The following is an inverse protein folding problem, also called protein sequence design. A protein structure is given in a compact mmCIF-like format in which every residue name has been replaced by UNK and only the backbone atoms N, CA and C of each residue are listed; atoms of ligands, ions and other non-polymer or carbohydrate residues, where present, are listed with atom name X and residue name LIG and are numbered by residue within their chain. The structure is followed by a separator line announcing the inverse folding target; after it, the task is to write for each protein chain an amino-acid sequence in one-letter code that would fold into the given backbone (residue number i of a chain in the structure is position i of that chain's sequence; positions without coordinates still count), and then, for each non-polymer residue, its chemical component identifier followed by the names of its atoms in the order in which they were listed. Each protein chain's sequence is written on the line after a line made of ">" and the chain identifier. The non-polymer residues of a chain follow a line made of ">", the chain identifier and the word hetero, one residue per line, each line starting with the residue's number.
data_IF_062387378595
#
_entry.id   IF_062387378595
#
_cell.length_a   1.000
_cell.length_b   1.000
_cell.length_c   1.000
_cell.angle_alpha   90.00
_cell.angle_beta   90.00
_cell.angle_gamma   90.00
#
_symmetry.space_group_name_H-M   'P 1'
#
loop_
_entity.id
_entity.type
_entity.pdbx_description
1 polymer ?
#
# COMPACT_ATOMS: atom_id res chain seq x y z
N UNK A 1 -5.36 -16.49 -2.08
CA UNK A 1 -4.04 -16.42 -1.21
C UNK A 1 -3.10 -16.92 -2.74
N UNK A 2 -1.81 -15.83 -2.65
CA UNK A 2 -0.56 -16.31 -3.60
C UNK A 2 0.40 -17.59 -2.66
N UNK A 3 0.33 -18.68 -2.91
CA UNK A 3 1.51 -19.26 -2.07
C UNK A 3 2.71 -19.20 -2.71
N UNK A 4 3.08 -18.77 -3.95
CA UNK A 4 4.40 -18.63 -4.16
C UNK A 4 4.77 -17.27 -3.50
N UNK A 5 4.04 -16.08 -3.26
CA UNK A 5 4.86 -14.88 -2.47
C UNK A 5 4.70 -15.26 -1.13
N UNK A 6 3.38 -16.00 -0.59
CA UNK A 6 4.13 -16.59 0.91
C UNK A 6 5.38 -17.47 0.68
N UNK A 7 5.64 -18.83 -0.29
CA UNK A 7 6.75 -19.36 0.36
C UNK A 7 8.30 -18.87 -0.06
N UNK A 8 7.87 -17.90 -0.89
CA UNK A 8 9.22 -16.88 -1.23
C UNK A 8 9.54 -16.26 -0.09
N UNK A 9 8.71 -14.89 0.74
CA UNK A 9 8.88 -14.51 2.18
C UNK A 9 9.51 -15.40 3.51
N UNK A 10 8.19 -16.69 3.17
CA UNK A 10 8.56 -17.59 4.32
C UNK A 10 10.34 -18.56 4.26
N UNK A 11 10.78 -18.42 3.19
CA UNK A 11 11.85 -18.97 2.75
C UNK A 11 13.21 -18.28 3.35
N UNK A 12 12.86 -16.32 3.07
CA UNK A 12 13.40 -15.07 3.23
C UNK A 12 13.56 -14.81 4.67
N UNK A 13 12.37 -15.90 5.63
CA UNK A 13 12.46 -15.81 6.82
C UNK A 13 11.67 -15.02 7.32
N UNK A 14 10.64 -14.02 6.23
CA UNK A 14 9.69 -13.15 6.82
C UNK A 14 8.51 -13.71 7.36
N UNK A 15 8.15 -13.37 8.14
CA UNK A 15 6.67 -13.50 8.65
C UNK A 15 5.49 -13.22 8.62
N UNK A 16 4.42 -14.02 7.57
CA UNK A 16 3.72 -13.59 6.59
C UNK A 16 1.98 -13.40 7.47
N UNK A 17 2.29 -13.84 8.86
CA UNK A 17 1.13 -13.84 10.22
C UNK A 17 0.48 -12.30 10.37
N UNK A 18 1.71 -11.45 10.16
CA UNK A 18 1.07 -9.79 10.88
C UNK A 18 2.09 -8.96 9.42
N UNK A 19 0.66 -9.28 8.83
CA UNK A 19 0.77 -8.05 7.39
C UNK A 19 1.04 -6.45 7.78
N UNK A 20 0.89 -6.15 9.13
CA UNK A 20 0.20 -4.84 9.76
C UNK A 20 1.96 -4.04 9.75
N UNK A 21 2.96 -5.57 9.71
CA UNK A 21 4.38 -4.96 9.95
C UNK A 21 5.45 -5.31 8.39
N UNK A 22 4.72 -5.54 7.52
CA UNK A 22 5.39 -5.05 6.40
C UNK A 22 5.12 -4.32 5.61
N UNK A 23 5.82 -3.77 4.52
CA UNK A 23 5.91 -2.92 3.76
C UNK A 23 6.76 -2.78 2.29
N UNK A 24 6.47 -1.99 1.45
CA UNK A 24 7.13 -2.56 0.31
C UNK A 24 8.38 -0.84 0.19
N UNK A 25 9.78 -1.48 -0.04
CA UNK A 25 10.57 -0.59 0.36
C UNK A 25 11.12 -0.10 -1.10
N UNK A 26 11.34 1.20 -0.94
CA UNK A 26 12.25 2.03 -2.33
C UNK A 26 13.61 0.93 -2.70
N UNK A 27 13.30 0.75 -3.70
CA UNK A 27 14.16 0.59 -4.63
C UNK A 27 14.93 2.09 -5.51
N UNK A 28 16.15 1.75 -5.44
CA UNK A 28 16.58 2.63 -6.27
C UNK A 28 17.84 2.15 -7.42
N UNK A 29 18.38 3.36 -8.51
CA UNK A 29 18.98 2.90 -9.56
C UNK A 29 20.19 3.29 -9.79
N UNK A 30 21.08 2.82 -10.82
CA UNK A 30 22.26 3.49 -10.85
C UNK A 30 22.57 5.23 -10.57
N UNK A 31 21.38 5.88 -11.24
CA UNK A 31 21.35 7.21 -11.43
C UNK A 31 20.69 7.83 -10.03
N UNK A 32 20.46 6.95 -9.14
CA UNK A 32 19.48 7.76 -8.15
C UNK A 32 18.00 7.87 -8.22
N UNK A 33 17.33 7.52 -9.18
CA UNK A 33 16.11 7.03 -9.67
C UNK A 33 15.06 6.24 -8.40
N UNK A 34 13.93 6.48 -8.03
CA UNK A 34 13.20 5.23 -7.86
C UNK A 34 12.61 3.81 -8.61
N UNK A 35 13.34 3.07 -8.27
CA UNK A 35 12.76 2.13 -9.59
C UNK A 35 11.02 2.14 -9.25
N UNK A 36 9.86 2.16 -9.97
CA UNK A 36 8.87 2.02 -9.89
C UNK A 36 8.73 0.07 -9.67
N UNK A 37 7.60 0.16 -9.09
CA UNK A 37 7.70 -1.17 -8.26
C UNK A 37 6.93 -2.40 -9.34
N UNK A 38 7.55 -3.33 -10.43
CA UNK A 38 7.06 -4.17 -11.32
C UNK A 38 6.46 -5.32 -10.69
N UNK A 39 6.46 -6.43 -11.71
CA UNK A 39 6.35 -7.78 -10.92
C UNK A 39 7.11 -8.15 -9.80
N UNK A 40 8.42 -7.93 -9.64
CA UNK A 40 9.18 -8.05 -8.67
C UNK A 40 9.01 -7.27 -7.57
N UNK A 41 8.64 -7.12 -6.20
CA UNK A 41 8.52 -5.86 -5.05
C UNK A 41 9.41 -6.12 -4.18
N UNK A 42 10.25 -5.28 -3.44
CA UNK A 42 11.24 -5.46 -2.50
C UNK A 42 10.46 -5.02 -1.08
N UNK A 43 10.06 -6.18 -0.63
CA UNK A 43 9.45 -6.23 0.82
C UNK A 43 10.59 -5.78 2.00
N UNK A 44 10.13 -5.18 3.00
CA UNK A 44 10.69 -5.18 4.53
C UNK A 44 10.11 -5.46 5.87
N UNK A 45 10.80 -6.31 6.30
CA UNK A 45 9.62 -6.88 7.72
C UNK A 45 10.95 -6.36 8.86
N UNK A 46 10.98 -5.39 9.36
CA UNK A 46 11.68 -4.92 10.54
C UNK A 46 13.15 -4.69 9.80
N UNK A 47 13.82 -5.23 10.05
CA UNK A 47 15.74 -5.22 9.23
C UNK A 47 15.34 -6.57 8.36
N UNK A 48 14.56 -7.06 8.15
CA UNK A 48 14.75 -8.11 6.61
C UNK A 48 14.04 -7.54 5.15
N UNK A 49 14.85 -7.43 4.34
CA UNK A 49 14.79 -7.28 3.32
C UNK A 49 14.36 -8.71 2.21
N UNK A 50 13.16 -8.89 1.64
CA UNK A 50 12.92 -9.88 1.05
C UNK A 50 12.46 -9.20 -0.33
N UNK A 51 12.78 -10.02 -1.79
CA UNK A 51 12.30 -9.67 -3.00
C UNK A 51 11.20 -11.32 -3.22
N UNK A 52 10.18 -10.52 -3.93
CA UNK A 52 8.85 -11.33 -3.81
C UNK A 52 8.35 -10.56 -5.12
N UNK A 53 8.06 -12.03 -6.26
CA UNK A 53 7.01 -11.76 -7.11
C UNK A 53 5.89 -11.60 -6.62
N UNK A 54 5.01 -10.29 -7.21
CA UNK A 54 3.77 -10.39 -6.90
C UNK A 54 2.48 -10.62 -7.99
N UNK A 55 1.65 -11.08 -8.39
CA UNK A 55 0.55 -11.18 -9.51
C UNK A 55 0.16 -10.22 -9.39
N UNK A 56 -0.37 -9.73 -10.50
CA UNK A 56 -1.09 -7.79 -10.62
C UNK A 56 -2.53 -8.37 -9.94
N UNK A 57 -3.15 -7.13 -9.58
CA UNK A 57 -4.72 -6.95 -8.74
C UNK A 57 -5.48 -7.65 -9.28
N UNK A 58 -5.65 -7.58 -10.09
CA UNK A 58 -6.41 -8.33 -11.49
C UNK A 58 -6.94 -10.03 -10.77
N UNK A 59 -5.58 -10.56 -10.38
CA UNK A 59 -5.67 -12.06 -10.72
C UNK A 59 -5.85 -12.34 -9.07
N UNK A 60 -5.66 -11.28 -7.78
CA UNK A 60 -5.79 -11.71 -6.37
C UNK A 60 -7.11 -11.29 -5.79
N UNK A 61 -8.09 -11.48 -6.46
CA UNK A 61 -9.31 -11.31 -6.32
C UNK A 61 -9.85 -13.03 -5.70
N UNK A 62 -9.84 -13.12 -4.03
CA UNK A 62 -9.91 -14.83 -4.23
C UNK A 62 -10.50 -14.63 -2.91
N UNK A 63 -11.20 -14.01 -2.15
CA UNK A 63 -12.09 -14.14 -1.26
C UNK A 63 -14.11 -12.90 -2.08
N UNK A 64 -14.83 -13.44 -1.10
CA UNK A 64 -16.27 -13.54 -1.48
C UNK A 64 -16.79 -12.45 -0.82
N UNK A 65 -16.35 -12.09 0.38
CA UNK A 65 -16.71 -11.44 1.64
C UNK A 65 -17.03 -9.89 1.27
N UNK A 66 -18.20 -9.77 1.63
CA UNK A 66 -18.59 -8.38 1.30
C UNK A 66 -18.29 -7.42 2.28
N UNK A 67 -17.40 -6.09 2.46
CA UNK A 67 -17.32 -5.36 3.60
C UNK A 67 -18.43 -5.05 4.32
N UNK A 68 -18.40 -4.70 5.57
CA UNK A 68 -19.50 -3.57 6.54
C UNK A 68 -19.22 -1.94 5.88
N UNK A 69 -19.98 -1.20 6.05
CA UNK A 69 -20.31 0.05 5.71
C UNK A 69 -18.81 0.95 6.17
N UNK A 70 -17.57 1.53 5.83
CA UNK A 70 -16.46 2.30 6.25
C UNK A 70 -16.98 3.88 6.53
N UNK A 71 -18.11 4.17 6.58
CA UNK A 71 -18.73 5.51 6.34
C UNK A 71 -18.34 6.01 8.50
N UNK A 72 -17.97 5.00 9.07
CA UNK A 72 -17.56 5.12 11.03
C UNK A 72 -16.37 4.82 10.46
N UNK A 73 -15.65 4.44 11.81
CA UNK A 73 -14.81 3.77 12.30
C UNK A 73 -14.70 2.24 11.41
N UNK A 74 -13.87 1.99 10.90
CA UNK A 74 -13.62 0.94 9.74
C UNK A 74 -13.36 -0.28 11.26
N UNK A 75 -13.83 -1.44 10.66
CA UNK A 75 -13.69 -2.82 11.62
C UNK A 75 -12.26 -3.26 11.72
N UNK A 76 -11.60 -3.56 12.95
CA UNK A 76 -10.19 -3.74 13.36
C UNK A 76 -9.42 -4.68 12.43
N UNK A 77 -10.28 -5.65 11.99
CA UNK A 77 -9.81 -6.67 10.63
C UNK A 77 -9.54 -6.37 9.54
N UNK A 78 -9.93 -4.73 9.04
CA UNK A 78 -9.07 -3.93 7.65
C UNK A 78 -8.07 -3.08 8.38
N UNK A 79 -7.22 -3.13 9.27
CA UNK A 79 -6.13 -2.39 9.81
C UNK A 79 -4.84 -2.66 9.58
N UNK A 80 -4.63 -4.03 9.73
CA UNK A 80 -3.50 -4.15 8.58
C UNK A 80 -3.42 -4.16 6.96
N UNK A 81 -4.64 -4.19 6.37
CA UNK A 81 -4.60 -3.87 5.13
C UNK A 81 -3.87 -2.36 4.69
N UNK A 82 -4.98 -1.37 5.65
CA UNK A 82 -4.93 0.15 5.82
C UNK A 82 -3.41 0.75 6.10
N UNK A 83 -2.96 -0.38 7.35
CA UNK A 83 -1.33 -0.26 7.69
C UNK A 83 -0.23 -0.66 6.63
N UNK A 84 -0.44 -1.61 5.89
CA UNK A 84 0.31 -2.04 4.94
C UNK A 84 0.64 -0.99 3.88
N UNK A 85 -0.82 -0.53 3.45
CA UNK A 85 -0.68 0.90 2.19
C UNK A 85 -0.28 2.01 2.83
N UNK A 86 -0.42 2.42 3.87
CA UNK A 86 0.16 3.60 4.80
C UNK A 86 1.32 3.51 5.39
N UNK A 87 1.84 3.13 5.55
CA UNK A 87 3.51 2.50 5.89
C UNK A 87 4.21 2.35 4.88
N UNK A 88 4.03 1.80 3.12
CA UNK A 88 4.58 1.84 2.07
C UNK A 88 4.34 3.33 2.03
N UNK A 89 3.38 4.22 1.59
CA UNK A 89 3.48 5.09 1.34
C UNK A 89 4.78 6.21 2.23
N UNK A 90 4.50 5.96 3.61
CA UNK A 90 5.23 6.76 4.15
C UNK A 90 6.53 6.46 3.98
N UNK A 91 6.94 5.25 4.00
CA UNK A 91 8.20 4.48 3.61
C UNK A 91 9.11 5.59 2.67
N UNK A 92 7.91 5.60 1.58
CA UNK A 92 8.10 5.79 -0.24
C UNK A 92 8.30 7.34 0.62
N UNK A 93 7.52 8.13 1.10
CA UNK A 93 8.56 9.51 1.30
C UNK A 93 8.86 10.01 1.72
N UNK A 94 9.57 9.09 3.18
CA UNK A 94 10.84 9.13 3.83
C UNK A 94 12.03 8.98 3.24
N UNK A 95 11.91 7.84 2.03
CA UNK A 95 13.07 7.45 1.36
C UNK A 95 13.41 8.43 0.19
N UNK A 96 12.57 9.29 -0.32
CA UNK A 96 12.56 9.98 -1.17
C UNK A 96 12.60 11.57 -0.63
N UNK A 97 12.82 11.94 0.28
CA UNK A 97 12.71 13.17 1.28
C UNK A 97 11.67 14.31 0.78
N UNK A 98 11.11 13.53 0.28
CA UNK A 98 9.64 14.28 -0.45
C UNK A 98 8.47 14.05 -0.03
N UNK A 99 7.53 14.65 0.65
CA UNK A 99 6.07 14.38 1.21
C UNK A 99 4.84 14.98 -0.36
N UNK A 100 4.14 13.81 -0.75
CA UNK A 100 3.03 14.27 -1.35
C UNK A 100 1.87 15.02 -0.65
N UNK A 101 1.07 15.50 -1.61
CA UNK A 101 0.41 16.50 -0.81
C UNK A 101 -0.96 15.73 -0.56
N UNK A 102 -2.02 16.24 0.31
CA UNK A 102 -3.11 15.73 0.30
C UNK A 102 -4.03 15.74 -0.71
N UNK A 103 -3.77 16.02 -1.88
CA UNK A 103 -4.71 16.28 -3.40
C UNK A 103 -4.16 15.13 -4.22
N UNK A 104 -2.56 15.07 -4.00
CA UNK A 104 -2.01 14.09 -4.66
C UNK A 104 -2.22 12.77 -4.34
N UNK A 105 -1.77 12.40 -2.98
CA UNK A 105 -2.89 11.37 -2.13
C UNK A 105 -4.36 11.16 -2.32
N UNK A 106 -5.41 11.71 -2.16
CA UNK A 106 -6.55 11.80 -2.98
C UNK A 106 -6.64 11.31 -4.37
N UNK A 107 -5.48 11.80 -5.69
CA UNK A 107 -5.44 11.67 -6.39
C UNK A 107 -4.94 10.01 -6.77
N UNK A 108 -4.02 9.71 -6.29
CA UNK A 108 -3.56 8.14 -6.16
C UNK A 108 -4.67 7.47 -6.19
N UNK A 109 -5.00 7.54 -4.14
CA UNK A 109 -5.82 6.08 -4.17
C UNK A 109 -7.81 6.20 -4.75
N UNK A 110 -8.08 7.62 -5.37
CA UNK A 110 -8.77 7.44 -6.26
C UNK A 110 -8.69 6.91 -7.84
N UNK A 111 -7.16 7.13 -8.37
CA UNK A 111 -6.49 6.11 -9.53
C UNK A 111 -6.86 5.01 -9.47
N UNK A 112 -5.86 4.38 -7.94
CA UNK A 112 -6.35 3.11 -7.68
C UNK A 112 -7.42 1.85 -7.82
N UNK A 113 -8.23 2.79 -6.90
CA UNK A 113 -9.64 1.95 -7.40
C UNK A 113 -9.67 1.37 -9.09
N UNK A 114 -9.94 3.14 -9.83
CA UNK A 114 -10.54 2.88 -11.36
C UNK A 114 -9.89 2.24 -11.86
N UNK A 115 -8.21 1.95 -11.62
CA UNK A 115 -7.35 1.37 -12.67
C UNK A 115 -6.07 0.72 -11.68
N UNK A 116 -6.34 -0.51 -10.76
CA UNK A 116 -5.51 -1.22 -10.18
C UNK A 116 -4.87 -1.39 -10.68
N UNK A 117 -4.61 -2.53 -11.76
CA UNK A 117 -3.41 -2.82 -12.49
C UNK A 117 -3.05 -1.57 -13.71
N UNK A 118 -3.09 -0.41 -13.65
CA UNK A 118 -3.10 0.59 -14.59
C UNK A 118 -1.53 1.21 -13.86
N UNK A 119 -0.96 2.52 -14.91
CA UNK A 119 0.30 3.27 -14.68
C UNK A 119 -0.13 4.51 -14.50
N UNK A 120 0.61 5.34 -13.48
CA UNK A 120 1.02 6.79 -13.53
C UNK A 120 2.07 7.11 -13.40
N UNK A 121 2.55 8.61 -13.70
CA UNK A 121 3.33 9.23 -13.82
C UNK A 121 4.45 9.28 -12.17
N UNK A 122 2.99 9.82 -11.34
CA UNK A 122 4.02 9.45 -10.00
C UNK A 122 4.15 8.53 -9.70
N UNK A 123 5.40 8.15 -9.10
CA UNK A 123 6.20 6.70 -8.82
C UNK A 123 5.62 6.10 -7.92
N UNK A 124 5.08 6.63 -6.65
CA UNK A 124 4.50 6.15 -5.48
C UNK A 124 3.10 5.20 -5.97
N UNK A 125 2.34 5.52 -7.30
CA UNK A 125 1.35 4.77 -7.50
C UNK A 125 1.77 3.46 -7.57
N UNK A 126 2.82 2.89 -8.08
CA UNK A 126 3.26 1.63 -8.07
C UNK A 126 3.81 1.34 -6.54
N UNK A 127 4.15 1.99 -5.77
CA UNK A 127 4.52 1.52 -4.36
C UNK A 127 3.08 0.62 -3.78
N UNK A 128 2.02 1.68 -3.98
CA UNK A 128 0.63 1.74 -3.42
C UNK A 128 0.08 0.50 -3.74
N UNK A 129 -0.22 0.29 -5.59
CA UNK A 129 -0.27 -1.10 -6.16
C UNK A 129 0.82 -2.19 -5.95
N UNK A 130 2.11 -2.01 -5.24
CA UNK A 130 2.92 -3.12 -4.42
C UNK A 130 1.96 -3.46 -3.31
N UNK A 131 1.91 -2.57 -2.35
CA UNK A 131 1.12 -3.09 -0.83
C UNK A 131 0.21 -3.43 -1.25
N UNK A 132 -0.82 -2.83 -1.86
CA UNK A 132 -2.12 -4.01 -2.27
C UNK A 132 -2.03 -5.43 -2.69
N UNK A 133 -0.95 -5.63 -3.52
CA UNK A 133 -0.62 -6.73 -3.94
C UNK A 133 0.07 -7.71 -3.69
N UNK A 134 1.16 -7.33 -2.22
CA UNK A 134 1.22 -8.02 -1.22
C UNK A 134 0.67 -8.55 -0.50
N UNK A 135 -0.70 -7.29 0.12
CA UNK A 135 -1.92 -7.96 1.31
C UNK A 135 -2.66 -8.61 0.48
N UNK A 136 -2.85 -8.75 -0.41
CA UNK A 136 -3.42 -10.18 -1.18
C UNK A 136 -3.04 -11.17 -1.62
N UNK A 137 -2.05 -11.09 -1.40
CA UNK A 137 -0.78 -12.19 -1.97
C UNK A 137 -1.09 -12.90 -0.44
N UNK A 138 -1.15 -12.32 0.51
CA UNK A 138 -1.12 -12.80 1.87
C UNK A 138 -2.84 -13.24 2.42
N UNK A 139 -3.28 -12.83 2.09
CA UNK A 139 -4.99 -12.40 2.57
C UNK A 139 -6.08 -12.96 1.68
N UNK A 140 -6.88 -14.10 1.24
CA UNK A 140 -8.04 -13.57 0.92
C UNK A 140 -8.90 -12.44 0.99
N UNK A 141 -8.95 -11.56 -0.65
CA UNK A 141 -9.79 -10.24 -0.29
C UNK A 141 -10.39 -10.47 -1.42
N UNK A 142 -11.78 -10.00 -0.95
CA UNK A 142 -12.33 -9.94 -2.54
C UNK A 142 -12.87 -7.84 -2.80
N UNK A 143 -13.05 -8.26 -4.25
CA UNK A 143 -12.86 -7.06 -5.15
C UNK A 143 -13.70 -5.56 -4.11
N UNK A 144 -14.81 -6.07 -3.34
CA UNK A 144 -15.61 -5.33 -2.78
C UNK A 144 -14.34 -4.49 -1.45
N UNK A 145 -13.83 -5.51 -0.61
CA UNK A 145 -12.93 -5.00 -0.10
C UNK A 145 -11.90 -4.00 0.34
N UNK A 146 -11.54 -4.72 -1.23
CA UNK A 146 -9.79 -3.85 -1.85
C UNK A 146 -11.06 -2.06 -1.90
N UNK A 147 -11.93 -2.51 -2.74
CA UNK A 147 -12.67 -0.81 -3.27
C UNK A 147 -13.00 0.26 -1.72
N UNK A 148 -13.36 -0.74 -0.62
CA UNK A 148 -13.95 0.11 0.15
C UNK A 148 -13.19 0.25 1.26
N UNK A 149 -11.68 -0.48 1.41
CA UNK A 149 -10.22 -0.06 1.78
C UNK A 149 -9.86 1.25 1.08
N UNK A 150 -9.81 1.28 -0.02
CA UNK A 150 -9.03 2.38 -1.03
C UNK A 150 -9.53 3.75 -1.02
N UNK A 151 -11.06 3.50 -1.42
CA UNK A 151 -12.11 4.87 -1.30
C UNK A 151 -11.90 5.64 0.43
N UNK A 152 -11.98 4.23 1.09
CA UNK A 152 -11.72 4.90 2.55
C UNK A 152 -10.30 6.07 2.97
N UNK A 153 -9.25 4.98 2.73
CA UNK A 153 -7.93 5.90 2.24
C UNK A 153 -8.38 6.92 1.18
N UNK A 154 -8.81 7.35 0.25
CA UNK A 154 -9.02 8.31 -0.43
C UNK A 154 -9.86 8.97 0.21
N UNK A 155 -11.27 9.21 0.46
CA UNK A 155 -11.87 9.95 1.32
C UNK A 155 -11.34 10.38 2.82
N UNK A 156 -10.34 9.76 3.64
CA UNK A 156 -9.35 10.19 4.38
C UNK A 156 -8.22 11.15 3.69
N UNK A 157 -7.29 10.86 2.88
CA UNK A 157 -6.76 12.50 2.57
C UNK A 157 -7.41 13.76 1.66
N UNK A 158 -8.58 13.31 1.04
CA UNK A 158 -9.32 14.31 0.83
C UNK A 158 -9.94 15.18 2.21
N UNK A 159 -10.23 14.56 3.57
CA UNK A 159 -10.58 15.09 4.54
C UNK A 159 -9.62 16.18 5.54
N UNK A 160 -8.19 15.96 4.67
CA UNK A 160 -6.70 16.16 4.95
C UNK A 160 -6.66 17.41 4.40
N UNK A 161 -7.23 17.71 2.87
CA UNK A 161 -6.72 18.37 2.32
C UNK A 161 -8.22 19.93 2.70
N UNK A 162 -6.98 20.78 3.28
CA UNK A 162 -7.32 22.33 3.52
C UNK A 162 -7.53 23.23 2.69
N UNK A 163 -6.18 22.88 1.76
CA UNK A 163 -5.82 24.34 0.17
C UNK A 163 -4.70 23.35 -0.41
N UNK A 164 -4.44 24.30 -1.68
CA UNK A 164 -3.57 23.59 -2.63
C UNK A 164 -1.95 23.51 -2.07
N UNK A 165 -1.38 22.49 -1.67
CA UNK A 165 -0.39 22.26 -1.26
C UNK A 165 -0.30 21.88 -0.12
N UNK A 166 -1.45 21.76 0.96
CA UNK A 166 -1.55 20.70 1.84
C UNK A 166 -1.15 19.64 1.65
N UNK A 167 -0.41 19.37 2.84
CA UNK A 167 0.26 17.92 3.79
C UNK A 167 0.13 17.02 4.41
N UNK A 168 -1.42 17.66 5.26
CA UNK A 168 -1.89 17.24 6.33
C UNK A 168 -1.89 15.49 6.85
N UNK A 169 -2.44 14.70 5.65
CA UNK A 169 -2.44 13.40 5.36
C UNK A 169 -1.48 12.92 5.99
N UNK A 170 -0.38 13.08 5.27
CA UNK A 170 0.81 12.74 5.72
C UNK A 170 1.21 13.03 7.48
N UNK A 171 1.06 14.36 7.68
CA UNK A 171 1.45 14.64 9.20
C UNK A 171 0.77 14.18 10.31
N UNK A 172 -0.84 13.84 9.98
CA UNK A 172 -1.77 13.23 11.06
C UNK A 172 -1.76 11.75 11.29
N UNK A 173 -1.57 11.30 9.39
CA UNK A 173 -1.62 10.02 9.45
C UNK A 173 -0.48 9.22 9.40
N UNK A 174 0.35 9.55 8.67
CA UNK A 174 1.63 8.84 7.88
C UNK A 174 2.56 8.56 8.72
N UNK A 175 2.90 10.33 9.25
CA UNK A 175 3.96 9.99 9.83
C UNK A 175 3.71 9.23 11.30
N UNK A 176 2.54 8.89 11.80
CA UNK A 176 2.31 7.92 12.88
C UNK A 176 2.88 6.34 12.75
N UNK A 177 2.59 5.94 11.00
CA UNK A 177 2.27 4.59 10.84
C UNK A 177 4.07 3.76 10.99
N UNK A 178 4.91 4.81 10.89
CA UNK A 178 6.16 3.95 10.50
C UNK A 178 7.41 4.18 12.22
N UNK A 179 6.13 4.34 13.04
CA UNK A 179 7.03 4.58 14.45
C UNK A 179 7.67 6.45 14.42
N UNK A 180 7.89 6.63 15.36
CA UNK A 180 8.39 7.88 15.97
C UNK A 180 9.99 7.30 16.40
#
# INVERSE_FOLDING_TARGET
>A
MDANAVAELEKAGVKVDAPDRLFVAVEWDENQRVIPVGARAQVRAGEQLAHVHLQPISKLWTGDTKPPSFAKTPPLEYHPFFILIEATAAGYCRAVRNTETDQEFERLYRHLVRRPDGTDRNPLFSYLQGAVRLYMSLRDVSQAEFEAVVLRLHQSAKHHQTHVGSINYFQDVLRGVLGA
#
